data_IF_517135326188
#
_entry.id   IF_517135326188
#
_cell.length_a   1.000
_cell.length_b   1.000
_cell.length_c   1.000
_cell.angle_alpha   90.00
_cell.angle_beta   90.00
_cell.angle_gamma   90.00
#
_symmetry.space_group_name_H-M   'P 1'
#
loop_
_entity.id
_entity.type
_entity.pdbx_description
1 polymer ?
#
# COMPACT_ATOMS: atom_id res chain seq x y z
N UNK A 1 11.07 -38.46 -12.63
CA UNK A 1 11.85 -37.98 -10.75
C UNK A 1 12.31 -36.47 -11.25
N UNK A 2 13.56 -36.94 -12.12
CA UNK A 2 14.03 -35.10 -12.27
C UNK A 2 13.31 -34.00 -12.81
N UNK A 3 12.16 -33.46 -13.33
CA UNK A 3 11.22 -32.47 -13.93
C UNK A 3 10.48 -32.31 -12.72
N UNK A 4 10.07 -32.82 -11.56
CA UNK A 4 9.32 -33.13 -10.12
C UNK A 4 10.26 -32.51 -9.26
N UNK A 5 11.41 -32.80 -9.24
CA UNK A 5 12.64 -31.75 -8.62
C UNK A 5 13.01 -30.43 -8.79
N UNK A 6 12.56 -30.33 -10.38
CA UNK A 6 12.98 -28.55 -10.49
C UNK A 6 11.70 -28.02 -10.52
N UNK A 7 10.62 -28.45 -10.83
CA UNK A 7 9.74 -27.82 -10.32
C UNK A 7 9.86 -27.43 -8.69
N UNK A 8 9.59 -28.53 -8.16
CA UNK A 8 9.73 -28.31 -6.04
C UNK A 8 10.28 -27.18 -5.57
N UNK A 9 12.05 -27.22 -6.47
CA UNK A 9 13.16 -26.17 -6.08
C UNK A 9 12.46 -24.42 -6.69
N UNK A 10 11.98 -24.97 -7.89
CA UNK A 10 11.33 -23.57 -8.31
C UNK A 10 9.87 -22.89 -7.90
N UNK A 11 9.32 -23.61 -7.24
CA UNK A 11 8.37 -23.23 -6.63
C UNK A 11 8.55 -22.46 -5.23
N UNK A 12 9.37 -23.09 -4.71
CA UNK A 12 10.27 -22.49 -3.56
C UNK A 12 11.04 -21.18 -3.09
N UNK A 13 11.89 -21.35 -4.49
CA UNK A 13 12.46 -20.17 -4.88
C UNK A 13 11.35 -18.90 -4.71
N UNK A 14 10.40 -18.86 -5.87
CA UNK A 14 9.58 -18.04 -6.25
C UNK A 14 8.65 -17.51 -5.23
N UNK A 15 7.97 -18.67 -4.24
CA UNK A 15 7.50 -18.42 -3.28
C UNK A 15 7.64 -17.67 -2.15
N UNK A 16 9.23 -17.68 -1.67
CA UNK A 16 10.48 -17.38 -1.09
C UNK A 16 10.26 -15.82 -1.10
N UNK A 17 10.92 -15.72 -2.76
CA UNK A 17 10.69 -13.68 -2.89
C UNK A 17 9.74 -13.52 -3.16
N UNK A 18 8.37 -13.95 -3.25
CA UNK A 18 7.35 -13.87 -3.33
C UNK A 18 7.25 -12.64 -1.88
N UNK A 19 7.46 -14.01 -0.93
CA UNK A 19 6.92 -12.85 0.56
C UNK A 19 8.05 -12.18 1.30
N UNK A 20 9.14 -12.27 0.61
CA UNK A 20 10.26 -11.52 1.00
C UNK A 20 10.10 -9.87 0.24
N UNK A 21 9.52 -10.04 -1.14
CA UNK A 21 8.87 -8.77 -1.82
C UNK A 21 7.99 -8.09 -0.67
N UNK A 22 6.53 -8.89 -0.64
CA UNK A 22 5.60 -8.61 0.37
C UNK A 22 6.23 -7.93 1.55
N UNK A 23 6.50 -8.36 2.66
CA UNK A 23 7.74 -7.68 3.68
C UNK A 23 8.18 -7.07 3.52
N UNK A 24 9.06 -6.52 2.23
CA UNK A 24 10.29 -5.04 2.25
C UNK A 24 8.62 -4.12 2.01
N UNK A 25 7.55 -4.68 1.02
CA UNK A 25 6.86 -3.54 1.11
C UNK A 25 6.12 -2.96 2.15
N UNK A 26 5.45 -4.14 2.76
CA UNK A 26 5.40 -3.87 4.33
C UNK A 26 5.54 -3.50 5.27
N UNK A 27 6.97 -3.36 5.27
CA UNK A 27 7.70 -2.32 5.96
C UNK A 27 8.39 -0.92 5.73
N UNK A 28 8.34 -1.05 4.16
CA UNK A 28 8.48 0.50 3.70
C UNK A 28 7.10 1.02 4.36
N UNK A 29 6.13 0.65 3.79
CA UNK A 29 4.68 1.42 4.17
C UNK A 29 4.50 1.50 5.90
N UNK A 30 5.12 1.02 6.57
CA UNK A 30 5.09 1.21 8.06
C UNK A 30 5.49 2.09 8.75
N UNK A 31 7.03 1.94 8.12
CA UNK A 31 8.22 2.90 8.11
C UNK A 31 7.87 4.33 7.56
N UNK A 32 6.98 4.72 6.82
CA UNK A 32 6.37 5.91 6.41
C UNK A 32 4.87 5.97 6.83
N UNK A 33 4.22 5.50 7.35
CA UNK A 33 2.91 5.69 8.09
C UNK A 33 3.63 6.32 10.26
N UNK A 34 4.82 5.34 10.24
CA UNK A 34 4.98 5.47 11.83
C UNK A 34 5.41 7.23 11.34
N UNK A 35 6.69 7.13 10.56
CA UNK A 35 7.51 8.72 10.48
C UNK A 35 6.13 10.14 10.74
N UNK A 36 5.37 9.49 9.77
CA UNK A 36 4.28 10.90 9.02
C UNK A 36 3.55 10.81 10.02
N UNK A 37 2.92 10.01 11.12
CA UNK A 37 2.12 9.87 12.19
C UNK A 37 2.21 10.54 13.20
N UNK A 38 3.58 10.30 13.73
CA UNK A 38 4.92 10.76 14.95
C UNK A 38 5.15 12.35 14.34
N UNK A 39 5.70 12.53 13.27
CA UNK A 39 6.04 13.82 12.86
C UNK A 39 4.43 15.17 12.81
N UNK A 40 2.73 14.17 12.96
CA UNK A 40 1.84 14.99 12.90
C UNK A 40 1.61 15.36 13.79
N UNK A 41 1.84 14.16 15.19
CA UNK A 41 1.34 14.14 16.39
C UNK A 41 2.12 15.34 17.16
N UNK A 42 3.33 15.22 17.03
CA UNK A 42 4.36 16.28 17.22
C UNK A 42 4.67 17.84 16.90
N UNK A 43 4.32 18.35 15.66
CA UNK A 43 4.19 19.55 15.10
C UNK A 43 2.76 20.29 15.08
N UNK A 44 2.03 19.14 15.17
CA UNK A 44 0.34 19.92 14.76
C UNK A 44 0.03 20.40 13.81
N UNK A 45 0.80 20.21 12.74
CA UNK A 45 0.65 21.07 11.30
C UNK A 45 1.00 19.69 10.22
N UNK A 46 -0.17 20.21 9.33
CA UNK A 46 -0.23 19.16 8.07
C UNK A 46 1.07 19.84 7.36
N UNK A 47 2.18 19.04 7.46
CA UNK A 47 3.23 19.14 6.45
C UNK A 47 3.03 18.43 5.17
N UNK A 48 2.50 19.57 4.15
CA UNK A 48 2.13 19.05 2.99
C UNK A 48 3.47 18.08 1.74
N UNK A 49 4.85 18.52 2.46
CA UNK A 49 5.85 18.08 1.95
C UNK A 49 5.97 16.18 2.52
N UNK A 50 5.76 16.17 3.80
CA UNK A 50 5.86 15.08 4.48
C UNK A 50 4.73 13.79 4.17
N UNK A 51 3.48 14.33 3.43
CA UNK A 51 2.68 13.59 3.37
C UNK A 51 2.87 12.95 1.61
N UNK A 52 3.63 14.15 0.92
CA UNK A 52 4.01 13.80 -0.53
C UNK A 52 5.15 12.87 -0.32
N UNK A 53 5.78 12.61 0.67
CA UNK A 53 6.86 11.72 0.44
C UNK A 53 6.01 10.60 1.39
N UNK A 54 5.17 10.81 2.50
CA UNK A 54 4.78 9.09 2.46
C UNK A 54 3.65 8.99 1.03
N UNK A 55 2.94 9.45 0.27
CA UNK A 55 2.32 8.92 -0.64
C UNK A 55 3.53 8.49 -1.35
N UNK A 56 4.52 8.72 -1.59
CA UNK A 56 5.92 8.34 -2.64
C UNK A 56 5.95 6.84 -1.76
N UNK A 57 6.49 6.82 -0.66
CA UNK A 57 6.73 5.28 0.29
C UNK A 57 5.55 4.45 -0.24
N UNK A 58 4.33 5.00 0.30
CA UNK A 58 3.37 4.14 0.16
C UNK A 58 2.86 3.53 -1.25
N UNK A 59 3.27 4.37 -2.43
CA UNK A 59 3.26 3.91 -3.91
C UNK A 59 4.69 2.55 -4.28
N UNK A 60 5.87 3.08 -3.81
CA UNK A 60 6.84 2.53 -3.77
C UNK A 60 6.96 0.71 -3.11
N UNK A 61 6.12 1.12 -1.55
CA UNK A 61 5.26 -0.46 -1.22
C UNK A 61 4.77 -1.25 -1.85
N UNK A 62 3.80 -0.67 -2.55
CA UNK A 62 2.73 -1.51 -3.27
C UNK A 62 3.40 -1.83 -4.50
N UNK A 63 4.11 -0.74 -5.08
CA UNK A 63 5.10 -1.73 -6.21
C UNK A 63 6.10 -3.29 -6.20
N UNK A 64 6.29 -3.16 -4.82
CA UNK A 64 6.91 -4.47 -3.92
C UNK A 64 6.18 -5.62 -3.89
N UNK A 65 4.80 -5.15 -3.44
CA UNK A 65 3.73 -6.37 -3.20
C UNK A 65 3.09 -6.58 -4.50
N UNK A 66 2.80 -6.18 -5.27
CA UNK A 66 2.88 -5.74 -6.94
C UNK A 66 3.97 -7.00 -7.76
N UNK A 67 5.02 -6.51 -7.06
CA UNK A 67 5.97 -7.81 -7.75
C UNK A 67 6.10 -9.05 -7.10
N UNK A 68 5.73 -9.27 -5.68
CA UNK A 68 5.71 -10.68 -5.46
C UNK A 68 4.24 -11.01 -6.13
N UNK A 69 3.38 -10.49 -6.29
CA UNK A 69 2.18 -11.31 -6.69
C UNK A 69 2.61 -11.63 -8.27
N UNK A 70 3.15 -10.77 -8.97
CA UNK A 70 3.65 -10.81 -10.06
C UNK A 70 4.11 -12.50 -10.21
N UNK A 71 5.47 -12.41 -9.32
CA UNK A 71 6.42 -13.83 -9.32
C UNK A 71 5.29 -15.20 -8.62
N UNK A 72 4.36 -14.59 -8.10
CA UNK A 72 3.49 -15.98 -7.79
C UNK A 72 2.55 -16.58 -8.58
N UNK A 73 2.05 -15.83 -9.92
CA UNK A 73 1.11 -15.79 -10.91
C UNK A 73 2.03 -16.59 -11.96
N UNK A 74 3.13 -16.59 -11.60
CA UNK A 74 4.19 -17.38 -12.60
C UNK A 74 4.01 -18.62 -12.37
N UNK A 75 3.74 -19.14 -11.39
CA UNK A 75 4.02 -20.52 -10.99
C UNK A 75 2.56 -21.27 -10.89
N UNK A 76 1.52 -20.03 -10.13
CA UNK A 76 0.36 -20.34 -9.76
C UNK A 76 -1.02 -20.14 -10.50
N UNK A 77 -1.68 -21.19 -11.22
CA UNK A 77 -2.04 -20.41 -12.20
C UNK A 77 -3.45 -20.30 -11.40
N UNK A 78 -4.00 -20.08 -10.68
CA UNK A 78 -5.08 -20.23 -9.88
C UNK A 78 -5.40 -18.76 -9.21
N UNK A 79 -6.13 -17.35 -9.97
CA UNK A 79 -6.28 -16.20 -10.23
C UNK A 79 -7.49 -15.90 -9.07
N UNK A 80 -8.08 -16.60 -8.18
CA UNK A 80 -8.78 -16.98 -7.00
C UNK A 80 -8.40 -16.43 -6.02
N UNK A 81 -7.54 -16.64 -5.38
CA UNK A 81 -6.56 -16.52 -4.09
C UNK A 81 -6.45 -14.64 -4.27
N UNK A 82 -5.81 -14.34 -5.78
CA UNK A 82 -4.95 -12.74 -5.92
C UNK A 82 -6.01 -11.81 -6.20
N UNK A 83 -7.53 -12.47 -6.71
CA UNK A 83 -8.66 -11.58 -6.43
C UNK A 83 -9.42 -11.13 -5.27
N UNK A 84 -9.40 -12.34 -4.38
CA UNK A 84 -9.61 -11.34 -2.82
C UNK A 84 -8.84 -10.86 -2.54
N UNK A 85 -7.17 -10.94 -2.46
CA UNK A 85 -6.38 -10.08 -1.99
C UNK A 85 -6.54 -8.77 -2.47
N UNK A 86 -7.06 -8.76 -3.58
CA UNK A 86 -7.20 -7.15 -5.04
C UNK A 86 -8.50 -6.75 -3.97
N UNK A 87 -9.26 -7.31 -4.10
CA UNK A 87 -10.71 -6.77 -3.61
C UNK A 87 -10.43 -6.08 -1.71
N UNK A 88 -9.67 -6.48 -1.37
CA UNK A 88 -9.32 -5.89 0.47
C UNK A 88 -8.95 -5.07 -0.23
N UNK A 89 -7.67 -4.76 -0.61
CA UNK A 89 -6.80 -3.60 -0.85
C UNK A 89 -7.43 -2.77 -1.62
N UNK A 90 -8.87 -2.47 -2.43
CA UNK A 90 -9.09 -1.90 -3.26
C UNK A 90 -9.87 -1.25 -2.25
N UNK A 91 -10.92 -1.66 -1.68
CA UNK A 91 -11.93 -1.57 -0.55
C UNK A 91 -11.08 -0.40 0.39
N UNK A 92 -9.86 -1.17 0.77
CA UNK A 92 -9.03 -0.01 1.64
C UNK A 92 -8.67 1.29 1.02
N UNK A 93 -8.38 1.08 -0.33
CA UNK A 93 -8.12 2.68 -1.17
C UNK A 93 -9.25 3.57 -1.25
N UNK A 94 -10.51 3.13 -1.69
CA UNK A 94 -11.53 3.95 -1.73
C UNK A 94 -11.94 4.03 -0.33
N UNK A 95 -11.68 3.56 0.75
CA UNK A 95 -12.00 4.07 2.22
C UNK A 95 -11.33 5.35 2.37
N UNK A 96 -9.88 4.81 2.31
CA UNK A 96 -9.10 6.25 2.38
C UNK A 96 -9.46 7.50 1.45
N UNK A 97 -9.84 6.88 0.25
CA UNK A 97 -10.16 8.37 -0.89
C UNK A 97 -11.43 9.07 -0.13
N UNK A 98 -12.26 8.12 0.25
CA UNK A 98 -13.52 8.95 0.76
C UNK A 98 -13.27 9.72 1.98
N UNK A 99 -12.54 9.40 3.03
CA UNK A 99 -12.14 10.10 3.65
C UNK A 99 -11.12 11.50 3.52
N UNK A 100 -10.30 11.26 3.09
CA UNK A 100 -9.43 12.38 2.54
C UNK A 100 -10.38 13.10 1.30
N UNK A 101 -11.23 13.14 0.46
CA UNK A 101 -12.25 14.03 0.78
C UNK A 101 -12.80 14.79 1.11
N UNK A 102 -13.97 13.89 2.10
CA UNK A 102 -14.78 14.34 2.96
C UNK A 102 -13.68 15.65 3.74
N UNK A 103 -12.57 15.14 4.06
CA UNK A 103 -11.56 16.36 4.95
C UNK A 103 -11.29 17.50 4.39
N UNK A 104 -11.47 17.37 2.98
CA UNK A 104 -10.81 18.45 1.95
C UNK A 104 -12.74 19.08 1.86
N UNK A 105 -13.34 18.69 1.88
CA UNK A 105 -14.65 19.51 1.80
C UNK A 105 -15.02 20.25 3.25
N UNK A 106 -14.94 19.78 4.15
CA UNK A 106 -14.94 20.80 5.26
C UNK A 106 -14.22 21.59 5.53
N UNK A 107 -13.15 21.55 5.08
CA UNK A 107 -12.02 22.43 5.09
C UNK A 107 -12.21 23.81 4.21
N UNK A 108 -13.25 23.62 3.44
CA UNK A 108 -14.00 24.48 2.20
C UNK A 108 -14.68 25.70 2.40
N UNK A 109 -15.70 24.33 3.41
CA UNK A 109 -17.00 25.18 3.71
C UNK A 109 -16.24 26.54 4.65
N UNK A 110 -15.59 25.48 5.79
CA UNK A 110 -14.99 26.38 6.73
C UNK A 110 -14.97 27.84 6.29
N UNK A 111 -13.82 28.14 5.43
CA UNK A 111 -13.11 28.97 4.83
C UNK A 111 -14.33 30.18 4.18
N UNK A 112 -15.31 29.78 3.71
CA UNK A 112 -16.70 30.49 3.03
C UNK A 112 -17.32 31.17 4.18
N UNK A 113 -17.62 30.44 5.21
CA UNK A 113 -18.45 31.43 6.09
C UNK A 113 -17.72 32.08 6.70
N UNK A 114 -15.96 32.78 6.63
CA UNK A 114 -15.34 33.86 7.29
C UNK A 114 -15.59 34.71 6.21
N UNK A 115 -15.85 34.27 5.26
CA UNK A 115 -16.06 35.43 4.24
C UNK A 115 -17.26 36.45 4.22
N UNK A 116 -17.83 35.99 4.60
CA UNK A 116 -19.68 36.27 4.54
C UNK A 116 -20.04 37.04 5.94
N UNK A 117 -19.00 36.98 6.86
CA UNK A 117 -19.42 38.09 8.35
C UNK A 117 -18.05 39.74 8.23
#
# INVERSE_FOLDING_TARGET
MHLQTIKNVLTTIITLSSHLLEVCGAVIILYAGLKTFLFFVKSGQDGREMRLTFARFLVFGLEFKLGGEILRTVIVHSLQEVFVLASIIALRFILNLILHWEIHQEKRDEANEHKTQ
#
